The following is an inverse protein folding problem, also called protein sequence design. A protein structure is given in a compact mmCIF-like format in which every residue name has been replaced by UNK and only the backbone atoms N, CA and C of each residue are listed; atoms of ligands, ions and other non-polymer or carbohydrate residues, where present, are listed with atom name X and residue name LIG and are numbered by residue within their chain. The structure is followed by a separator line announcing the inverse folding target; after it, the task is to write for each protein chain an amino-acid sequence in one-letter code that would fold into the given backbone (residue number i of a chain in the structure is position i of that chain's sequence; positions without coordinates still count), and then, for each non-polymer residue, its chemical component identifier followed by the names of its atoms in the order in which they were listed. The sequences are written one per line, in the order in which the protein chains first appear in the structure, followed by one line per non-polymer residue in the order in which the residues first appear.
data_IF_764754752342
#
_entry.id   IF_764754752342
#
_cell.length_a   1.000
_cell.length_b   1.000
_cell.length_c   1.000
_cell.angle_alpha   90.00
_cell.angle_beta   90.00
_cell.angle_gamma   90.00
#
_symmetry.space_group_name_H-M   'P 1'
#
loop_
_entity.id
_entity.type
_entity.pdbx_description
1 polymer ?
#
# COMPACT_ATOMS: atom_id res chain seq x y z
N UNK A 1 17.18 -22.03 18.95
CA UNK A 1 15.62 -21.73 19.54
C UNK A 1 15.37 -22.90 19.89
N UNK A 2 13.90 -22.83 20.85
CA UNK A 2 13.63 -23.74 21.44
C UNK A 2 12.09 -24.08 20.66
N UNK A 3 11.33 -25.12 20.07
CA UNK A 3 10.29 -25.18 19.39
C UNK A 3 9.52 -25.12 20.30
N UNK A 4 8.26 -24.70 20.12
CA UNK A 4 6.89 -24.28 21.15
C UNK A 4 5.77 -25.58 20.66
N UNK A 5 4.76 -26.11 21.49
CA UNK A 5 4.19 -26.68 20.81
C UNK A 5 2.36 -25.24 20.63
N UNK A 6 2.02 -26.03 19.41
CA UNK A 6 0.71 -25.46 19.54
C UNK A 6 -0.30 -24.92 20.95
N UNK A 7 -0.23 -24.97 22.03
CA UNK A 7 -0.31 -25.00 23.82
C UNK A 7 0.60 -23.78 24.16
N UNK A 8 1.91 -24.18 24.00
CA UNK A 8 2.40 -23.01 24.26
C UNK A 8 2.55 -22.06 23.49
N UNK A 9 2.78 -21.63 22.28
CA UNK A 9 2.55 -20.36 21.44
C UNK A 9 1.16 -19.85 22.16
N UNK A 10 0.39 -20.37 21.94
CA UNK A 10 -1.29 -19.72 22.35
C UNK A 10 -1.19 -19.23 24.15
N UNK A 11 -0.17 -20.35 24.37
CA UNK A 11 -0.01 -19.69 26.17
C UNK A 11 0.74 -18.42 26.39
N UNK A 12 1.19 -18.26 25.23
CA UNK A 12 2.66 -17.06 25.18
C UNK A 12 1.74 -15.73 24.62
N UNK A 13 0.67 -16.07 23.27
CA UNK A 13 -0.10 -14.70 22.76
C UNK A 13 -1.09 -14.92 24.20
N UNK A 14 -1.81 -15.30 25.25
CA UNK A 14 -2.00 -14.74 25.87
C UNK A 14 -1.68 -14.25 27.13
N UNK A 15 -0.80 -14.68 27.45
CA UNK A 15 0.46 -13.47 28.20
C UNK A 15 0.39 -12.78 28.20
N UNK A 16 0.87 -11.89 27.21
CA UNK A 16 0.46 -11.13 26.10
C UNK A 16 -0.21 -10.04 26.41
N UNK A 17 -1.55 -10.41 25.79
CA UNK A 17 -2.32 -9.61 25.99
C UNK A 17 -3.38 -9.64 27.70
N UNK A 18 -3.07 -9.80 28.36
CA UNK A 18 -3.26 -9.55 30.19
C UNK A 18 -3.35 -8.10 29.87
N UNK A 19 -2.85 -7.28 29.45
CA UNK A 19 -2.37 -5.54 30.41
C UNK A 19 -3.78 -5.23 30.05
N UNK A 20 -4.85 -5.42 29.39
CA UNK A 20 -5.69 -4.58 28.91
C UNK A 20 -7.10 -5.07 27.87
N UNK A 21 -7.73 -6.17 28.58
CA UNK A 21 -8.76 -6.69 28.51
C UNK A 21 -10.05 -7.17 29.13
N UNK A 22 -10.57 -6.18 30.24
CA UNK A 22 -12.27 -6.63 30.90
C UNK A 22 -13.01 -6.83 29.86
N UNK A 23 -12.99 -8.05 29.16
CA UNK A 23 -13.64 -8.71 28.32
C UNK A 23 -13.69 -10.13 28.59
N UNK A 24 -14.58 -10.76 27.79
CA UNK A 24 -14.78 -12.86 27.31
C UNK A 24 -13.73 -12.90 26.61
N UNK A 25 -12.81 -13.24 27.10
CA UNK A 25 -11.44 -13.67 26.08
C UNK A 25 -12.05 -15.14 25.52
N UNK A 26 -12.29 -14.62 24.12
CA UNK A 26 -12.46 -15.83 23.47
C UNK A 26 -10.79 -16.71 23.02
N UNK A 27 -11.53 -18.50 23.43
CA UNK A 27 -10.46 -18.94 23.38
C UNK A 27 -9.82 -19.33 22.38
N UNK A 28 -8.71 -18.95 21.68
CA UNK A 28 -7.79 -19.27 20.92
C UNK A 28 -7.56 -20.50 20.37
N UNK A 29 -8.15 -21.33 19.27
CA UNK A 29 -7.45 -22.66 18.51
C UNK A 29 -6.43 -22.62 17.56
N UNK A 30 -5.83 -23.68 17.32
CA UNK A 30 -4.77 -23.91 16.74
C UNK A 30 -5.62 -24.16 15.15
N UNK A 31 -5.49 -23.16 13.67
CA UNK A 31 -6.68 -23.86 12.68
C UNK A 31 -5.25 -24.19 11.80
N UNK A 32 -4.22 -23.89 11.63
CA UNK A 32 -3.47 -24.66 10.83
C UNK A 32 -1.77 -24.16 11.02
N UNK A 33 -0.72 -25.56 10.72
CA UNK A 33 0.53 -25.25 10.28
C UNK A 33 0.87 -25.19 9.35
N UNK A 34 1.77 -23.95 8.79
CA UNK A 34 2.32 -23.54 7.89
C UNK A 34 3.55 -23.94 7.93
N UNK A 35 4.51 -25.10 6.65
CA UNK A 35 5.66 -25.36 7.00
C UNK A 35 6.49 -25.73 7.71
N UNK A 36 6.04 -26.21 8.84
CA UNK A 36 6.39 -26.32 10.06
C UNK A 36 7.15 -25.66 11.03
N UNK A 37 6.80 -24.53 10.60
CA UNK A 37 7.55 -23.23 11.31
C UNK A 37 6.77 -21.99 11.81
N UNK A 38 5.10 -22.05 11.72
CA UNK A 38 4.20 -20.80 12.04
C UNK A 38 2.77 -21.50 12.37
N UNK A 39 2.56 -21.33 12.94
CA UNK A 39 1.27 -21.71 13.74
C UNK A 39 0.02 -20.08 13.37
N UNK A 40 -0.87 -20.73 12.41
CA UNK A 40 -2.13 -19.52 12.70
C UNK A 40 -2.95 -20.62 13.89
N UNK A 41 -3.50 -19.42 14.66
CA UNK A 41 -4.41 -19.69 16.16
C UNK A 41 -5.52 -18.40 15.43
N UNK A 42 -6.92 -18.97 15.56
CA UNK A 42 -7.63 -18.09 15.21
C UNK A 42 -9.33 -18.33 16.74
N UNK A 43 -9.90 -17.35 16.65
CA UNK A 43 -10.92 -17.28 17.48
C UNK A 43 -12.16 -16.75 16.73
N UNK A 44 -13.39 -16.30 17.15
CA UNK A 44 -14.27 -15.52 16.88
C UNK A 44 -13.91 -14.10 16.20
N UNK A 45 -13.01 -13.44 16.59
CA UNK A 45 -12.59 -12.22 16.29
C UNK A 45 -11.56 -12.00 15.49
N UNK A 46 -10.83 -13.45 14.96
CA UNK A 46 -10.25 -13.76 13.95
C UNK A 46 -8.92 -14.26 14.23
N UNK A 47 -7.78 -14.47 13.07
CA UNK A 47 -6.80 -15.15 12.65
C UNK A 47 -5.44 -14.69 13.44
N UNK A 48 -4.57 -15.11 13.83
CA UNK A 48 -2.94 -14.23 14.12
C UNK A 48 -2.35 -15.89 13.87
N UNK A 49 -0.93 -15.09 12.97
CA UNK A 49 0.51 -15.68 12.91
C UNK A 49 1.17 -15.91 14.15
N UNK A 50 1.55 -16.95 14.47
CA UNK A 50 2.59 -16.94 15.36
C UNK A 50 3.61 -17.81 15.00
N UNK A 51 4.93 -17.50 15.58
CA UNK A 51 6.08 -18.84 15.03
C UNK A 51 6.25 -19.96 15.88
N UNK A 52 6.50 -20.76 15.68
CA UNK A 52 6.36 -21.95 16.26
C UNK A 52 7.90 -22.25 17.38
N UNK A 53 8.78 -21.11 17.67
CA UNK A 53 9.99 -20.73 17.95
C UNK A 53 9.86 -19.72 19.15
N UNK A 54 10.58 -19.80 20.17
CA UNK A 54 10.71 -19.51 21.16
C UNK A 54 11.15 -17.91 21.35
N UNK A 55 12.71 -17.76 20.09
CA UNK A 55 13.42 -16.49 19.95
C UNK A 55 12.89 -15.51 19.18
N UNK A 56 11.88 -16.17 18.17
CA UNK A 56 10.79 -14.63 17.69
C UNK A 56 9.97 -13.80 18.20
N UNK A 57 9.03 -12.63 17.62
CA UNK A 57 8.00 -12.11 18.14
C UNK A 57 6.69 -12.93 17.86
N UNK A 58 5.97 -12.86 18.93
CA UNK A 58 4.78 -14.19 19.27
C UNK A 58 3.65 -13.50 18.38
N UNK A 59 3.90 -12.54 17.83
CA UNK A 59 3.22 -11.96 16.82
C UNK A 59 3.13 -11.42 15.89
N UNK A 60 3.38 -12.29 14.04
CA UNK A 60 4.09 -11.65 13.34
C UNK A 60 2.71 -11.62 12.23
N UNK A 61 1.76 -11.93 12.24
CA UNK A 61 0.76 -10.75 11.78
C UNK A 61 -0.52 -11.48 12.07
N UNK A 62 -1.78 -10.76 12.35
CA UNK A 62 -3.38 -10.76 12.52
C UNK A 62 -4.25 -10.01 11.74
N UNK A 63 -4.92 -10.84 11.18
CA UNK A 63 -6.38 -10.36 9.81
C UNK A 63 -8.23 -10.90 10.84
N UNK A 64 -8.80 -10.02 10.30
CA UNK A 64 -10.19 -10.58 10.92
C UNK A 64 -11.39 -11.73 10.05
N UNK A 65 -10.77 -11.85 9.51
CA UNK A 65 -11.37 -13.00 8.32
C UNK A 65 -11.19 -14.82 8.62
N UNK A 66 -12.83 -14.99 9.38
CA UNK A 66 -12.79 -16.23 9.92
C UNK A 66 -12.66 -17.33 8.74
N UNK A 67 -11.58 -18.39 8.99
CA UNK A 67 -11.38 -19.84 8.29
C UNK A 67 -11.18 -19.89 7.03
N UNK A 68 -10.56 -18.49 6.44
CA UNK A 68 -10.59 -18.14 5.11
C UNK A 68 -9.39 -19.07 4.50
N UNK A 69 -9.44 -19.42 2.92
CA UNK A 69 -7.82 -19.55 2.69
C UNK A 69 -6.97 -19.10 2.39
N UNK A 70 -5.99 -19.56 2.80
CA UNK A 70 -4.72 -18.16 3.26
C UNK A 70 -4.71 -17.72 1.65
N UNK A 71 -4.12 -16.53 1.11
CA UNK A 71 -4.03 -16.13 -0.39
C UNK A 71 -3.10 -16.53 -0.46
N UNK A 72 -2.42 -17.21 -1.73
CA UNK A 72 -1.44 -17.38 -2.33
C UNK A 72 -0.41 -16.73 -2.05
N UNK A 73 -0.21 -15.71 -1.88
CA UNK A 73 1.09 -14.91 -2.08
C UNK A 73 1.32 -14.70 -0.45
N UNK A 74 0.82 -14.91 0.31
CA UNK A 74 0.72 -14.94 1.87
C UNK A 74 1.43 -16.33 2.27
N UNK A 75 0.73 -17.42 1.10
CA UNK A 75 1.79 -18.56 1.62
C UNK A 75 2.60 -18.53 0.79
N UNK A 76 2.83 -18.00 0.02
CA UNK A 76 4.69 -18.06 -0.74
C UNK A 76 5.52 -17.62 0.41
N UNK A 77 4.85 -16.23 0.89
CA UNK A 77 5.88 -15.70 1.61
C UNK A 77 5.77 -16.32 3.34
N UNK A 78 5.13 -16.92 3.35
CA UNK A 78 5.26 -17.61 5.31
C UNK A 78 5.99 -18.98 4.07
N UNK A 79 6.03 -19.25 3.07
CA UNK A 79 7.24 -20.94 2.73
C UNK A 79 8.40 -19.93 3.02
N UNK A 80 8.62 -19.12 2.28
CA UNK A 80 10.17 -17.62 2.14
C UNK A 80 10.79 -18.27 3.94
N UNK A 81 9.85 -17.38 4.57
CA UNK A 81 9.69 -17.41 6.31
C UNK A 81 9.99 -18.74 6.84
N UNK A 82 9.72 -19.70 6.60
CA UNK A 82 9.80 -21.12 6.89
C UNK A 82 10.94 -21.92 6.50
N UNK A 83 11.70 -21.11 5.52
CA UNK A 83 13.01 -21.63 5.06
C UNK A 83 13.71 -20.88 5.57
N UNK A 84 13.60 -19.77 5.98
CA UNK A 84 14.85 -18.82 7.36
C UNK A 84 14.54 -19.43 8.28
N UNK A 85 13.51 -19.58 9.23
CA UNK A 85 13.52 -20.37 10.20
C UNK A 85 14.60 -21.79 10.34
N UNK A 86 14.27 -22.20 9.35
CA UNK A 86 14.97 -23.46 9.19
C UNK A 86 16.45 -23.30 8.72
N UNK A 87 17.04 -22.63 8.15
CA UNK A 87 18.01 -22.25 8.07
C UNK A 87 18.47 -21.77 9.20
N UNK A 88 17.74 -20.40 9.84
CA UNK A 88 18.84 -20.19 11.17
C UNK A 88 18.80 -21.37 12.18
N UNK A 89 18.13 -22.16 12.51
CA UNK A 89 17.70 -22.73 13.31
C UNK A 89 19.27 -23.98 12.95
N UNK A 90 19.63 -24.06 11.65
CA UNK A 90 20.17 -24.90 11.16
C UNK A 90 22.12 -24.59 11.40
N UNK A 91 21.66 -23.14 10.77
CA UNK A 91 23.81 -22.57 11.24
C UNK A 91 23.71 -21.56 12.18
N UNK A 92 22.53 -21.38 12.80
CA UNK A 92 22.62 -20.30 14.11
C UNK A 92 23.52 -21.24 15.24
N UNK A 93 23.52 -22.34 15.59
CA UNK A 93 24.38 -22.67 16.38
C UNK A 93 26.29 -22.69 16.13
N UNK A 94 25.78 -22.53 14.63
CA UNK A 94 27.71 -21.70 14.07
C UNK A 94 28.26 -20.88 14.13
N UNK A 95 27.14 -19.90 14.17
CA UNK A 95 27.53 -18.62 14.02
C UNK A 95 27.88 -18.06 14.98
N UNK A 96 28.89 -18.23 16.26
CA UNK A 96 29.34 -17.32 17.60
C UNK A 96 30.19 -16.56 16.60
N UNK A 97 29.73 -14.83 16.77
CA UNK A 97 30.34 -14.12 15.96
C UNK A 97 32.04 -13.99 16.68
N UNK A 98 33.21 -14.34 16.26
CA UNK A 98 34.35 -13.92 16.39
C UNK A 98 34.53 -12.38 17.22
N UNK A 99 35.17 -13.16 18.40
CA UNK A 99 35.52 -11.99 19.42
C UNK A 99 35.81 -10.53 19.24
N UNK A 100 34.95 -9.67 19.52
CA UNK A 100 35.62 -8.21 18.58
C UNK A 100 34.67 -8.11 17.61
N UNK A 101 33.91 -8.94 16.89
CA UNK A 101 32.60 -7.82 15.98
C UNK A 101 31.76 -7.90 17.31
N UNK A 102 31.36 -6.13 17.26
CA UNK A 102 30.44 -5.84 17.48
C UNK A 102 29.14 -5.85 17.00
N UNK A 103 28.96 -6.43 17.92
CA UNK A 103 27.33 -7.18 18.55
C UNK A 103 26.57 -6.15 17.57
N UNK A 104 25.99 -6.01 15.69
CA UNK A 104 25.15 -5.13 14.99
C UNK A 104 24.12 -5.30 16.22
N UNK A 105 24.00 -4.01 17.40
CA UNK A 105 23.07 -4.18 18.43
C UNK A 105 21.44 -4.69 18.59
N UNK A 106 20.90 -6.15 19.07
CA UNK A 106 19.92 -6.30 18.74
C UNK A 106 18.81 -4.83 19.36
N UNK A 107 18.57 -4.27 17.82
CA UNK A 107 17.29 -3.35 18.05
C UNK A 107 18.16 -2.48 19.22
N UNK A 108 19.03 -0.99 18.85
CA UNK A 108 18.61 0.36 19.66
C UNK A 108 17.00 0.74 20.12
N UNK A 109 16.65 0.89 21.37
CA UNK A 109 15.27 0.85 21.61
C UNK A 109 14.82 1.86 20.13
N UNK A 110 13.84 1.38 19.46
CA UNK A 110 13.24 2.50 18.82
C UNK A 110 12.74 3.06 19.83
N UNK A 111 12.97 5.00 19.19
CA UNK A 111 11.88 5.59 19.95
C UNK A 111 10.37 5.44 20.06
N UNK A 112 9.92 5.58 21.39
CA UNK A 112 8.65 5.19 21.61
C UNK A 112 7.62 5.71 20.60
N UNK A 113 7.04 4.60 19.71
CA UNK A 113 6.20 5.20 18.41
C UNK A 113 4.93 4.92 19.43
N UNK A 114 3.92 5.55 18.32
CA UNK A 114 2.77 5.67 18.88
C UNK A 114 1.81 5.19 18.10
N UNK A 115 0.47 4.79 18.26
CA UNK A 115 -0.44 4.23 17.34
C UNK A 115 -0.79 5.58 16.09
N UNK A 116 -1.10 4.60 14.96
CA UNK A 116 -1.82 5.18 13.69
C UNK A 116 -2.77 4.39 13.44
N UNK A 117 -3.86 5.02 13.20
CA UNK A 117 -5.02 3.99 12.99
C UNK A 117 -4.86 3.96 11.34
N UNK A 118 -5.93 3.07 10.89
CA UNK A 118 -5.91 2.87 9.46
C UNK A 118 -6.13 4.17 8.56
N UNK A 119 -5.86 4.39 7.94
CA UNK A 119 -5.82 5.66 7.19
C UNK A 119 -6.72 5.45 5.67
N UNK A 120 -7.02 4.01 5.26
CA UNK A 120 -7.83 3.79 4.28
C UNK A 120 -8.80 2.96 4.96
N UNK A 121 -10.44 2.73 4.09
CA UNK A 121 -11.05 1.91 4.53
C UNK A 121 -11.52 0.82 3.34
N UNK A 122 -11.00 1.32 2.32
CA UNK A 122 -11.34 0.53 0.50
C UNK A 122 -10.84 -0.71 0.87
N UNK A 123 -11.53 -1.86 -0.06
CA UNK A 123 -11.62 -3.34 -0.28
C UNK A 123 -11.68 -3.68 -1.52
N UNK A 124 -10.59 -3.16 -2.66
CA UNK A 124 -10.83 -3.15 -3.92
C UNK A 124 -10.25 -4.74 -4.02
N UNK A 125 -10.08 -5.20 -5.46
CA UNK A 125 -9.35 -6.28 -5.94
C UNK A 125 -9.36 -5.78 -7.37
N UNK A 126 -8.41 -6.68 -8.14
CA UNK A 126 -7.90 -6.63 -9.61
C UNK A 126 -8.73 -7.14 -10.34
N UNK A 127 -9.78 -8.36 -9.84
CA UNK A 127 -11.06 -8.95 -10.82
C UNK A 127 -12.02 -7.59 -11.00
N UNK A 128 -13.40 -8.07 -12.15
CA UNK A 128 -14.13 -7.32 -11.49
C UNK A 128 -15.25 -7.46 -10.53
N UNK A 129 -15.55 -6.06 -10.11
CA UNK A 129 -15.87 -5.22 -11.37
C UNK A 129 -14.94 -3.99 -11.64
N UNK A 130 -13.84 -3.85 -10.77
CA UNK A 130 -12.74 -3.44 -10.65
C UNK A 130 -11.52 -3.34 -12.23
N UNK A 131 -11.55 -4.37 -13.11
CA UNK A 131 -11.27 -4.31 -14.52
C UNK A 131 -12.24 -4.37 -15.54
N UNK A 132 -13.55 -3.94 -15.23
CA UNK A 132 -14.42 -3.96 -16.63
C UNK A 132 -14.14 -3.16 -17.33
N UNK A 133 -13.40 -2.39 -17.54
CA UNK A 133 -12.40 -1.38 -18.29
C UNK A 133 -11.91 -2.16 -19.11
N UNK A 134 -10.89 -2.99 -18.76
CA UNK A 134 -9.30 -3.31 -19.37
C UNK A 134 -9.56 -5.03 -20.04
N UNK A 135 -10.09 -4.31 -21.47
CA UNK A 135 -10.22 -5.74 -22.11
C UNK A 135 -9.73 -5.71 -23.60
N UNK A 136 -8.74 -6.62 -23.74
CA UNK A 136 -8.07 -6.58 -24.77
C UNK A 136 -8.45 -8.17 -25.57
N UNK A 137 -8.66 -7.87 -26.67
CA UNK A 137 -8.89 -8.76 -27.63
C UNK A 137 -10.19 -9.95 -27.18
N UNK A 138 -11.22 -9.13 -26.67
CA UNK A 138 -12.37 -9.89 -25.80
C UNK A 138 -12.00 -10.24 -24.27
N UNK A 139 -11.24 -10.40 -23.86
CA UNK A 139 -10.51 -10.72 -23.03
C UNK A 139 -10.55 -9.54 -21.60
N UNK A 140 -10.85 -9.74 -20.58
CA UNK A 140 -10.40 -9.07 -19.22
C UNK A 140 -9.21 -9.11 -18.98
N UNK A 141 -8.43 -8.07 -18.52
CA UNK A 141 -7.19 -8.69 -17.76
C UNK A 141 -7.57 -7.99 -16.43
N UNK A 142 -6.60 -8.77 -15.64
CA UNK A 142 -6.71 -8.28 -14.12
C UNK A 142 -6.06 -6.42 -13.98
N UNK A 143 -6.59 -6.05 -13.02
CA UNK A 143 -5.93 -4.27 -13.26
C UNK A 143 -4.58 -4.21 -13.08
N UNK A 144 -3.67 -5.16 -12.28
CA UNK A 144 -2.47 -5.71 -11.50
C UNK A 144 -2.61 -4.94 -9.92
N UNK A 145 -1.38 -5.31 -9.06
CA UNK A 145 -1.73 -5.06 -7.85
C UNK A 145 -1.48 -3.60 -7.70
N UNK A 146 -0.08 -3.39 -8.58
CA UNK A 146 0.44 -1.29 -8.44
C UNK A 146 -0.78 -0.86 -8.79
N UNK A 147 -1.89 -1.03 -9.89
CA UNK A 147 -2.76 -0.13 -9.88
C UNK A 147 -4.10 -0.04 -9.01
N UNK A 148 -4.34 -1.72 -8.25
CA UNK A 148 -5.11 -1.51 -7.28
C UNK A 148 -4.73 -0.32 -5.63
N UNK A 149 -3.28 -0.79 -5.52
CA UNK A 149 -2.54 0.05 -4.28
C UNK A 149 -3.09 1.50 -4.60
N UNK A 150 -2.00 1.92 -6.05
CA UNK A 150 -2.45 3.17 -5.85
C UNK A 150 -3.63 4.30 -5.84
N UNK A 151 -4.98 3.19 -7.09
CA UNK A 151 -6.52 3.78 -7.16
C UNK A 151 -6.68 3.82 -5.38
N UNK A 152 -6.69 2.71 -4.57
CA UNK A 152 -7.13 2.85 -3.24
C UNK A 152 -6.56 4.09 -2.40
N UNK A 153 -5.35 4.53 -2.96
CA UNK A 153 -4.17 5.87 -1.87
C UNK A 153 -4.94 6.84 -2.91
N UNK A 154 -5.47 6.68 -4.02
CA UNK A 154 -5.98 7.57 -5.04
C UNK A 154 -7.15 8.29 -4.52
N UNK A 155 -8.28 7.28 -3.77
CA UNK A 155 -9.58 7.36 -3.54
C UNK A 155 -9.24 8.28 -2.42
N UNK A 156 -8.66 7.63 -1.49
CA UNK A 156 -8.64 8.37 0.28
C UNK A 156 -7.85 9.96 -0.29
N UNK A 157 -6.91 10.37 -1.30
CA UNK A 157 -6.99 11.54 -1.42
C UNK A 157 -7.83 12.72 -1.84
N UNK A 158 -8.79 11.92 -2.74
CA UNK A 158 -9.43 12.69 -3.33
C UNK A 158 -10.50 12.84 -2.42
N UNK A 159 -10.99 12.04 -1.89
CA UNK A 159 -12.12 12.19 -0.43
C UNK A 159 -11.76 13.08 0.15
N UNK A 160 -10.30 13.45 1.00
CA UNK A 160 -9.60 14.66 1.51
C UNK A 160 -10.28 15.85 0.76
N UNK A 161 -10.14 15.79 -0.25
CA UNK A 161 -9.88 17.15 -1.30
C UNK A 161 -8.45 17.55 -2.12
N UNK A 162 -7.88 16.53 -2.11
CA UNK A 162 -6.27 16.75 -2.17
C UNK A 162 -6.12 15.99 -3.99
N UNK A 163 -6.99 15.45 -4.70
CA UNK A 163 -6.45 15.07 -6.38
C UNK A 163 -8.24 14.53 -6.36
N UNK A 164 -8.45 15.25 -7.84
CA UNK A 164 -9.42 15.20 -8.15
C UNK A 164 -9.68 14.83 -9.61
N UNK A 165 -8.57 14.99 -10.43
CA UNK A 165 -9.30 14.00 -11.92
C UNK A 165 -7.29 13.64 -12.55
N UNK A 166 -7.81 13.42 -13.27
CA UNK A 166 -6.24 12.76 -13.86
C UNK A 166 -5.57 13.86 -15.92
N UNK A 167 -4.59 13.91 -15.58
CA UNK A 167 -3.97 14.18 -16.50
C UNK A 167 -4.08 13.34 -17.59
N UNK A 168 -3.93 13.65 -19.38
CA UNK A 168 -4.60 12.49 -20.52
C UNK A 168 -3.30 11.38 -20.10
N UNK A 169 -3.41 10.42 -20.97
CA UNK A 169 -2.23 9.12 -20.63
C UNK A 169 -1.95 9.30 -22.02
N UNK A 170 -0.78 8.42 -21.89
CA UNK A 170 -0.02 7.94 -23.66
C UNK A 170 -1.01 6.90 -24.46
N UNK A 171 -0.66 6.90 -25.40
CA UNK A 171 -0.70 5.24 -25.81
C UNK A 171 0.44 4.62 -25.86
N UNK A 172 0.41 3.16 -26.06
CA UNK A 172 1.76 2.45 -25.68
C UNK A 172 1.08 0.63 -26.27
N UNK A 173 2.13 0.02 -26.21
CA UNK A 173 1.88 -1.38 -26.38
C UNK A 173 2.71 -2.11 -25.33
N UNK A 174 1.88 -3.37 -25.04
CA UNK A 174 2.08 -4.13 -24.26
C UNK A 174 3.31 -4.75 -24.11
N UNK A 175 4.33 -5.04 -23.66
CA UNK A 175 5.87 -6.19 -24.09
C UNK A 175 5.13 -7.41 -24.35
N UNK A 176 4.54 -8.05 -23.31
CA UNK A 176 4.35 -9.25 -23.32
C UNK A 176 3.48 -9.88 -24.58
N UNK A 177 2.25 -9.14 -24.63
CA UNK A 177 1.03 -9.45 -25.57
C UNK A 177 0.85 -8.39 -26.84
N UNK A 178 1.52 -7.36 -26.86
CA UNK A 178 1.92 -6.56 -27.99
C UNK A 178 0.76 -5.92 -27.93
N UNK A 179 -0.08 -5.67 -26.89
CA UNK A 179 -1.81 -5.24 -27.11
C UNK A 179 -1.43 -3.93 -27.58
N UNK A 180 -2.39 -3.17 -27.70
CA UNK A 180 -2.48 -1.55 -28.27
C UNK A 180 -2.94 -0.92 -27.17
N UNK A 181 -2.54 0.03 -26.28
CA UNK A 181 -3.27 0.73 -25.07
C UNK A 181 -3.67 1.97 -26.01
N UNK A 182 -4.86 2.21 -25.96
CA UNK A 182 -4.95 3.76 -26.50
C UNK A 182 -4.87 5.04 -25.38
N UNK A 183 -4.20 5.68 -25.59
CA UNK A 183 -4.48 7.69 -24.97
C UNK A 183 -5.84 7.21 -24.48
N UNK A 184 -5.83 7.87 -22.96
CA UNK A 184 -7.38 8.48 -22.33
C UNK A 184 -7.49 9.78 -22.61
N UNK A 185 -7.98 10.83 -22.84
CA UNK A 185 -7.98 12.09 -22.40
C UNK A 185 -7.73 12.22 -20.81
N UNK A 186 -7.55 13.69 -20.73
CA UNK A 186 -7.58 14.31 -19.59
C UNK A 186 -8.88 14.10 -18.74
N UNK A 187 -8.87 13.66 -17.57
CA UNK A 187 -10.41 13.68 -16.71
C UNK A 187 -10.15 14.88 -15.96
N UNK A 188 -11.42 15.74 -15.99
CA UNK A 188 -11.25 16.65 -15.12
C UNK A 188 -11.93 16.29 -13.85
N UNK A 189 -12.62 15.39 -13.04
CA UNK A 189 -12.84 14.29 -11.75
C UNK A 189 -13.13 13.35 -12.37
N UNK A 190 -12.84 12.69 -11.11
CA UNK A 190 -13.35 10.91 -10.97
C UNK A 190 -15.12 11.12 -10.20
N UNK A 191 -15.89 10.21 -10.33
CA UNK A 191 -16.74 10.14 -9.71
C UNK A 191 -16.99 9.55 -7.88
N UNK A 192 -15.97 10.68 -7.13
CA UNK A 192 -15.59 9.97 -5.82
C UNK A 192 -16.78 9.85 -5.11
N UNK A 193 -18.11 10.75 -5.43
CA UNK A 193 -19.09 9.97 -4.37
C UNK A 193 -20.23 8.35 -4.93
N UNK A 194 -19.01 7.68 -6.15
CA UNK A 194 -19.21 6.58 -6.38
C UNK A 194 -18.20 5.47 -6.07
N UNK A 195 -17.22 5.72 -5.47
CA UNK A 195 -15.70 5.56 -4.96
C UNK A 195 -16.35 5.42 -3.66
N UNK A 196 -16.91 4.00 -3.57
CA UNK A 196 -17.04 3.29 -2.36
C UNK A 196 -16.79 2.25 -1.76
N UNK A 197 -16.43 1.74 -0.47
CA UNK A 197 -15.89 0.93 -0.39
C UNK A 197 -15.48 -0.56 -0.81
N UNK A 198 -16.88 -1.00 -1.04
CA UNK A 198 -17.28 -1.82 -2.12
C UNK A 198 -18.42 -1.94 -2.96
N UNK A 199 -18.12 -1.80 -4.44
CA UNK A 199 -18.67 -1.16 -5.05
C UNK A 199 -20.10 -2.22 -5.45
N UNK A 200 -21.00 -1.53 -5.35
CA UNK A 200 -22.17 -2.43 -5.32
C UNK A 200 -23.48 -2.23 -6.70
N UNK A 201 -23.76 -1.12 -6.81
CA UNK A 201 -24.84 -0.47 -8.07
C UNK A 201 -23.18 -0.37 -9.26
N UNK A 202 -24.01 -0.20 -10.54
CA UNK A 202 -23.46 0.04 -11.94
C UNK A 202 -22.85 1.15 -11.96
N UNK A 203 -23.32 2.12 -11.45
CA UNK A 203 -22.51 3.71 -11.36
C UNK A 203 -21.40 3.28 -10.11
N UNK A 204 -21.33 2.66 -9.14
CA UNK A 204 -20.36 2.33 -8.53
C UNK A 204 -19.39 1.64 -9.08
N UNK A 205 -19.60 0.55 -10.06
CA UNK A 205 -18.84 -0.50 -10.45
C UNK A 205 -18.07 0.31 -11.99
N UNK A 206 -19.04 0.81 -12.29
CA UNK A 206 -18.23 2.56 -13.81
C UNK A 206 -17.41 3.37 -12.79
N UNK A 207 -17.22 4.02 -11.62
CA UNK A 207 -16.64 4.63 -11.71
C UNK A 207 -15.10 3.84 -10.94
N UNK A 208 -15.58 2.81 -10.52
CA UNK A 208 -14.43 2.55 -9.75
C UNK A 208 -13.69 1.88 -11.28
N UNK A 209 -14.21 0.95 -11.98
CA UNK A 209 -13.34 0.68 -12.85
C UNK A 209 -12.80 2.17 -14.29
N UNK A 210 -13.42 2.84 -14.01
CA UNK A 210 -12.72 4.43 -14.68
C UNK A 210 -11.29 4.47 -13.93
N UNK A 211 -11.72 4.35 -13.01
CA UNK A 211 -10.26 5.20 -12.06
C UNK A 211 -9.39 3.79 -12.16
N UNK A 212 -9.77 2.89 -11.96
CA UNK A 212 -8.52 1.75 -12.62
C UNK A 212 -7.54 1.33 -13.92
N UNK A 213 -8.64 2.06 -14.89
CA UNK A 213 -8.18 2.02 -16.05
C UNK A 213 -7.43 3.11 -16.49
N UNK A 214 -7.75 4.34 -15.78
CA UNK A 214 -6.46 5.95 -15.89
C UNK A 214 -5.44 5.26 -15.26
N UNK A 215 -5.45 4.93 -14.23
CA UNK A 215 -3.79 4.32 -13.09
C UNK A 215 -3.03 3.18 -13.90
N UNK A 216 -3.90 2.44 -14.64
CA UNK A 216 -3.51 1.05 -15.05
C UNK A 216 -2.26 1.60 -16.57
N UNK A 217 -3.50 2.75 -17.25
CA UNK A 217 -2.77 3.42 -18.13
C UNK A 217 -1.52 4.36 -18.27
N UNK A 218 -1.47 5.12 -17.13
CA UNK A 218 -1.00 5.63 -16.64
C UNK A 218 0.43 4.64 -16.92
N UNK A 219 0.75 4.33 -15.75
CA UNK A 219 1.02 3.03 -15.05
C UNK A 219 2.04 2.27 -16.25
N UNK A 220 1.48 2.21 -18.09
CA UNK A 220 1.93 1.39 -18.75
C UNK A 220 1.83 0.12 -18.36
N UNK A 221 1.00 -0.54 -17.94
CA UNK A 221 1.13 -1.46 -17.40
C UNK A 221 0.81 -2.84 -18.54
N UNK A 222 1.54 -3.64 -18.27
CA UNK A 222 1.74 -4.84 -19.09
C UNK A 222 0.61 -6.09 -18.96
N UNK A 223 -0.18 -5.84 -19.17
CA UNK A 223 -1.68 -6.72 -19.42
C UNK A 223 -1.63 -8.11 -20.12
N UNK A 224 -1.85 -9.19 -19.49
CA UNK A 224 -1.91 -10.40 -19.93
C UNK A 224 -3.48 -11.05 -19.06
N UNK A 225 -4.04 -11.86 -20.13
CA UNK A 225 -5.34 -12.43 -18.71
C UNK A 225 -5.30 -13.11 -17.81
N UNK A 226 -3.69 -13.30 -17.38
CA UNK A 226 -3.71 -14.49 -15.83
C UNK A 226 -3.21 -13.57 -15.11
N UNK A 227 -2.38 -12.47 -15.36
CA UNK A 227 -1.99 -11.23 -14.57
C UNK A 227 -1.40 -10.05 -15.35
N UNK A 228 -1.37 -8.67 -14.47
CA UNK A 228 -1.17 -7.58 -14.73
C UNK A 228 0.11 -6.99 -13.76
N UNK A 229 1.19 -6.75 -14.53
CA UNK A 229 2.69 -6.26 -14.53
C UNK A 229 2.98 -4.52 -14.49
N UNK A 230 3.90 -3.95 -13.32
CA UNK A 230 4.09 -2.58 -13.17
C UNK A 230 5.68 -2.50 -12.78
N UNK A 231 6.52 -2.15 -13.01
CA UNK A 231 7.79 -2.17 -12.36
C UNK A 231 7.39 -0.87 -10.98
N UNK A 232 7.98 -1.03 -9.89
CA UNK A 232 7.34 -0.56 -9.00
C UNK A 232 8.51 0.48 -8.94
N UNK A 233 9.83 1.10 -9.68
CA UNK A 233 10.19 2.19 -9.48
C UNK A 233 10.02 3.06 -10.80
N UNK A 234 9.31 2.64 -11.83
CA UNK A 234 8.72 3.38 -13.08
C UNK A 234 7.15 3.64 -12.48
N UNK A 235 6.46 3.14 -11.50
CA UNK A 235 5.10 3.67 -10.90
C UNK A 235 5.53 4.91 -9.98
N UNK A 236 6.82 5.06 -9.33
CA UNK A 236 6.90 5.95 -8.76
C UNK A 236 7.11 7.76 -9.45
N UNK A 237 7.61 7.46 -10.48
CA UNK A 237 8.01 8.22 -11.56
C UNK A 237 6.74 8.81 -11.93
N UNK A 238 5.47 7.49 -12.50
CA UNK A 238 4.13 8.13 -12.61
C UNK A 238 3.52 8.66 -11.80
N UNK A 239 3.19 8.27 -10.89
CA UNK A 239 2.54 8.87 -9.18
C UNK A 239 3.38 10.33 -9.13
N UNK A 240 4.57 10.51 -9.84
CA UNK A 240 5.21 11.80 -9.58
C UNK A 240 5.32 12.90 -10.57
N UNK A 241 5.01 12.30 -11.90
CA UNK A 241 5.34 13.20 -13.19
C UNK A 241 4.11 13.25 -14.00
N UNK A 242 3.39 12.06 -14.28
CA UNK A 242 2.16 11.95 -14.33
C UNK A 242 0.75 12.12 -13.44
N UNK A 243 0.56 11.58 -12.56
CA UNK A 243 -0.52 11.53 -11.64
C UNK A 243 -0.63 12.54 -10.87
N UNK A 244 0.88 13.31 -10.91
CA UNK A 244 1.28 14.88 -9.92
C UNK A 244 0.37 14.25 -8.41
N UNK A 245 1.20 13.37 -7.99
CA UNK A 245 0.31 12.93 -6.43
C UNK A 245 1.58 13.46 -5.28
N UNK A 246 2.14 14.48 -6.00
CA UNK A 246 3.42 14.65 -4.95
C UNK A 246 4.84 15.16 -5.23
N UNK A 247 5.08 16.29 -5.03
CA UNK A 247 6.97 16.41 -5.44
C UNK A 247 7.71 15.73 -4.48
N UNK A 248 7.13 14.98 -3.25
CA UNK A 248 8.87 14.36 -2.57
C UNK A 248 8.60 12.90 -2.70
N UNK A 249 7.94 12.05 -4.00
CA UNK A 249 7.75 11.26 -4.03
C UNK A 249 8.99 10.33 -4.07
N UNK A 250 9.25 9.59 -3.51
CA UNK A 250 10.63 8.64 -3.92
C UNK A 250 10.55 7.28 -3.62
N UNK A 251 11.27 6.74 -4.77
CA UNK A 251 11.09 4.73 -4.53
C UNK A 251 12.45 4.49 -3.18
N UNK A 252 12.64 3.78 -2.68
CA UNK A 252 13.47 3.28 -1.49
C UNK A 252 13.82 1.73 -1.53
N UNK A 253 14.08 1.41 -1.08
CA UNK A 253 14.78 -0.45 -0.80
C UNK A 253 15.03 -0.27 0.50
N UNK A 254 14.96 -2.03 1.09
CA UNK A 254 15.01 -2.40 2.20
C UNK A 254 16.68 -2.62 2.06
N UNK A 255 17.29 -2.96 0.90
CA UNK A 255 18.70 -3.43 0.80
C UNK A 255 19.63 -2.51 0.47
N UNK A 256 19.25 -1.18 0.35
CA UNK A 256 19.88 -0.09 0.62
C UNK A 256 20.21 0.61 2.34
N UNK A 257 18.90 0.68 2.19
CA UNK A 257 18.81 1.43 3.68
C UNK A 257 18.98 0.77 5.02
N UNK A 258 18.82 -0.94 5.18
CA UNK A 258 18.26 -1.60 6.06
C UNK A 258 17.53 -1.24 6.65
N UNK A 259 16.90 -2.79 7.23
CA UNK A 259 15.09 -3.05 7.38
C UNK A 259 14.78 -1.83 8.70
N UNK A 260 15.53 -1.57 9.51
CA UNK A 260 15.40 -0.74 10.58
C UNK A 260 14.83 0.65 9.94
N UNK A 261 15.89 1.03 9.07
CA UNK A 261 15.88 3.04 8.65
C UNK A 261 14.42 2.95 7.75
N UNK A 262 14.14 1.55 6.53
CA UNK A 262 13.53 1.35 6.00
C UNK A 262 12.40 1.25 6.34
N UNK A 263 11.87 0.38 7.78
CA UNK A 263 10.70 0.65 8.50
C UNK A 263 10.61 1.95 9.10
N UNK A 264 11.38 2.66 9.31
CA UNK A 264 11.19 4.24 10.06
C UNK A 264 10.54 5.25 8.77
N UNK A 265 11.18 5.03 7.81
CA UNK A 265 10.44 5.62 6.73
C UNK A 265 8.90 5.16 6.37
N UNK A 266 8.77 4.09 6.53
CA UNK A 266 7.22 3.77 6.22
C UNK A 266 6.19 4.26 7.26
N UNK A 267 6.96 4.02 8.92
CA UNK A 267 6.14 4.63 10.26
C UNK A 267 6.14 6.58 10.28
N UNK A 268 7.27 7.07 9.73
CA UNK A 268 6.79 8.92 9.42
C UNK A 268 6.08 8.94 8.34
N UNK A 269 6.32 8.13 7.49
CA UNK A 269 4.56 7.93 6.50
C UNK A 269 3.73 7.90 7.14
N UNK A 270 3.33 7.33 7.78
CA UNK A 270 1.87 6.68 8.24
C UNK A 270 1.58 7.86 9.86
N UNK A 271 3.00 8.43 10.00
CA UNK A 271 2.43 9.84 11.44
C UNK A 271 2.06 10.68 10.72
N UNK A 272 2.37 11.27 9.35
CA UNK A 272 1.59 11.93 8.65
C UNK A 272 0.37 11.97 7.92
N UNK A 273 -0.29 10.58 7.91
CA UNK A 273 -1.26 10.40 7.36
C UNK A 273 -0.66 9.73 6.12
N UNK A 274 -0.03 9.77 5.59
CA UNK A 274 0.04 9.04 3.87
C UNK A 274 0.39 7.82 4.06
N UNK A 275 -0.34 7.04 3.36
CA UNK A 275 -0.12 5.88 3.03
C UNK A 275 1.06 5.51 1.90
N UNK A 276 1.66 4.15 2.28
CA UNK A 276 2.86 4.00 1.56
C UNK A 276 2.08 2.71 1.04
N UNK A 277 2.70 2.66 -0.20
CA UNK A 277 2.98 1.67 -1.30
C UNK A 277 4.22 0.80 -1.25
N UNK A 278 3.93 -0.52 -0.57
CA UNK A 278 5.05 -1.18 -0.67
C UNK A 278 4.89 -3.18 -2.16
N UNK A 279 6.33 -2.95 -2.09
CA UNK A 279 6.25 -4.49 -2.87
C UNK A 279 7.23 -5.22 -2.45
N UNK A 280 6.76 -6.68 -2.96
CA UNK A 280 8.17 -7.37 -2.26
C UNK A 280 8.26 -9.02 -3.23
N UNK A 281 9.23 -9.46 -3.17
CA UNK A 281 9.48 -10.52 -4.36
C UNK A 281 9.51 -11.63 -3.42
N UNK A 282 8.68 -13.00 -3.86
CA UNK A 282 9.02 -14.01 -3.89
C UNK A 282 10.69 -14.55 -4.05
N UNK A 283 11.05 -15.61 -3.80
CA UNK A 283 12.07 -16.77 -4.47
C UNK A 283 11.96 -17.07 -5.68
N UNK A 284 10.58 -17.52 -6.15
CA UNK A 284 10.51 -17.95 -7.17
C UNK A 284 9.96 -17.31 -8.37
N UNK A 285 10.27 -15.60 -7.86
CA UNK A 285 10.05 -14.80 -8.78
C UNK A 285 8.80 -13.82 -9.04
N UNK A 286 7.99 -14.50 -7.77
CA UNK A 286 6.22 -13.71 -8.07
C UNK A 286 6.69 -12.57 -7.26
N UNK A 287 6.13 -11.43 -8.14
CA UNK A 287 5.84 -10.03 -6.54
C UNK A 287 4.71 -9.95 -6.59
N UNK A 288 4.42 -9.15 -5.46
CA UNK A 288 3.38 -8.35 -5.01
C UNK A 288 3.28 -6.56 -4.65
N UNK A 289 2.60 -6.12 -4.90
CA UNK A 289 2.22 -4.50 -4.05
C UNK A 289 0.74 -4.75 -3.54
N UNK A 290 1.43 -3.84 -2.14
CA UNK A 290 -0.23 -3.48 -1.48
C UNK A 290 0.54 -2.39 -0.71
N UNK A 291 -0.43 -2.11 0.26
CA UNK A 291 -0.26 -0.28 0.53
C UNK A 291 -0.37 -1.08 2.35
N UNK A 292 0.86 0.10 3.19
CA UNK A 292 0.69 -0.24 4.20
C UNK A 292 0.17 1.40 4.67
N UNK A 293 -0.96 1.41 5.64
CA UNK A 293 -1.85 2.36 6.06
C UNK A 293 -2.38 2.69 7.14
N UNK A 294 -1.27 1.63 8.43
CA UNK A 294 -1.57 2.12 9.81
C UNK A 294 -0.35 1.39 10.68
N UNK A 295 -0.21 1.37 11.67
CA UNK A 295 0.39 1.33 13.12
C UNK A 295 0.25 0.83 14.37
N UNK A 296 0.33 -0.28 14.91
CA UNK A 296 0.02 -0.70 15.96
C UNK A 296 1.47 -0.55 16.73
N UNK A 297 1.22 0.55 17.49
CA UNK A 297 2.19 0.65 18.53
C UNK A 297 2.72 -0.51 19.74
N UNK A 298 1.93 -1.22 20.46
CA UNK A 298 1.72 -1.88 21.33
C UNK A 298 2.33 -3.61 20.85
N UNK A 299 1.85 -3.52 19.55
CA UNK A 299 2.76 -5.25 18.78
C UNK A 299 3.44 -5.10 17.81
N UNK A 300 3.88 -3.73 17.79
CA UNK A 300 4.95 -3.20 16.54
C UNK A 300 4.95 -3.99 14.72
N UNK A 301 3.64 -3.62 14.80
CA UNK A 301 2.76 -4.31 13.67
C UNK A 301 2.38 -3.04 12.90
N UNK A 302 2.02 -3.43 11.35
CA UNK A 302 1.64 -2.73 10.47
C UNK A 302 0.40 -3.36 9.35
N UNK A 303 -0.68 -1.92 9.76
CA UNK A 303 -1.63 -2.53 8.64
C UNK A 303 -1.14 -2.71 7.59
N UNK A 304 -2.09 -3.86 6.56
CA UNK A 304 -1.59 -4.55 5.47
C UNK A 304 -2.90 -4.51 4.86
N UNK A 305 -3.08 -3.96 3.43
CA UNK A 305 -4.31 -3.74 2.87
C UNK A 305 -3.84 -4.40 1.54
N UNK A 306 -3.76 -5.82 1.19
CA UNK A 306 -3.74 -6.01 -0.12
C UNK A 306 -4.30 -6.04 -1.39
N UNK A 307 -5.07 -5.87 -1.36
CA UNK A 307 -5.51 -5.34 -2.36
C UNK A 307 -6.64 -7.05 -3.21
N UNK A 308 -7.13 -7.37 -2.80
CA UNK A 308 -7.94 -8.70 -2.41
C UNK A 308 -8.83 -8.56 -2.12
N UNK A 309 -9.60 -7.47 -2.29
CA UNK A 309 -11.65 -7.32 -1.83
C UNK A 309 -11.59 -7.01 -0.48
N UNK A 310 -10.29 -6.91 0.68
CA UNK A 310 -10.58 -6.63 2.05
C UNK A 310 -10.13 -8.03 2.57
N UNK A 311 -9.55 -9.12 1.92
CA UNK A 311 -8.93 -10.54 1.85
C UNK A 311 -8.47 -10.61 2.66
N UNK A 312 -7.81 -11.30 3.83
CA UNK A 312 -6.97 -10.93 4.60
C UNK A 312 -6.13 -9.41 5.05
N UNK A 313 -6.94 -8.56 4.69
CA UNK A 313 -6.21 -7.70 5.15
C UNK A 313 -6.48 -7.64 6.91
N UNK A 314 -4.92 -6.80 7.23
CA UNK A 314 -4.89 -6.84 8.82
C UNK A 314 -3.31 -6.48 9.54
N UNK A 315 -2.89 -6.82 10.55
CA UNK A 315 -1.79 -6.21 10.85
C UNK A 315 -0.56 -7.03 11.06
N UNK A 316 0.54 -7.45 10.59
CA UNK A 316 1.58 -7.98 10.16
C UNK A 316 3.06 -7.29 10.62
N UNK A 317 3.78 -7.34 11.46
CA UNK A 317 5.42 -7.17 11.26
C UNK A 317 5.69 -7.35 10.04
N UNK A 318 6.99 -5.99 9.64
CA UNK A 318 7.39 -5.77 8.51
C UNK A 318 8.16 -6.66 8.78
N UNK A 319 9.43 -7.22 9.83
CA UNK A 319 10.49 -8.17 9.69
C UNK A 319 9.87 -9.67 9.33
N UNK A 320 8.56 -9.66 9.12
CA UNK A 320 7.78 -11.16 8.96
C UNK A 320 7.73 -10.99 7.78
N UNK A 321 8.15 -9.92 6.70
CA UNK A 321 8.10 -10.06 5.29
C UNK A 321 9.14 -9.88 5.31
N UNK A 322 11.06 -10.16 5.82
CA UNK A 322 12.01 -9.83 5.60
C UNK A 322 13.12 -10.44 6.56
N UNK A 323 14.05 -11.47 6.29
CA UNK A 323 14.83 -12.46 6.72
C UNK A 323 16.08 -11.18 7.65
N UNK A 324 16.22 -11.82 8.62
CA UNK A 324 17.17 -10.94 9.40
C UNK A 324 18.39 -11.06 8.47
N UNK A 325 19.12 -9.84 8.22
CA UNK A 325 20.74 -9.32 7.67
C UNK A 325 21.43 -10.11 7.39
N UNK A 326 21.21 -11.36 7.13
CA UNK A 326 22.45 -12.03 6.32
C UNK A 326 21.53 -13.43 4.99
N UNK A 327 20.82 -13.28 4.31
CA UNK A 327 20.48 -13.96 3.54
C UNK A 327 19.56 -13.20 2.28
N UNK A 328 20.42 -13.28 1.16
CA UNK A 328 20.20 -12.73 -0.22
C UNK A 328 18.85 -11.92 -0.57
N UNK A 329 17.50 -12.82 0.00
CA UNK A 329 16.09 -13.03 -0.08
C UNK A 329 15.63 -11.07 0.41
N UNK A 330 16.19 -10.66 0.85
CA UNK A 330 15.68 -9.51 1.21
C UNK A 330 15.92 -8.16 -0.16
N UNK A 331 16.59 -8.50 -0.77
CA UNK A 331 17.23 -7.42 -1.64
C UNK A 331 16.11 -6.86 -2.49
N UNK A 332 15.14 -7.17 -2.39
CA UNK A 332 13.98 -7.11 -2.93
C UNK A 332 12.84 -6.38 -2.31
N UNK A 333 12.53 -5.61 -1.31
CA UNK A 333 11.53 -4.97 -0.35
C UNK A 333 11.91 -3.63 -0.96
N UNK A 334 10.64 -3.30 -1.82
CA UNK A 334 10.72 -1.85 -2.00
C UNK A 334 9.57 -1.06 -1.62
N UNK A 335 9.76 0.36 -1.15
CA UNK A 335 8.71 1.40 -0.81
C UNK A 335 8.81 2.71 -1.68
N UNK A 336 7.12 3.03 -1.89
CA UNK A 336 7.19 4.07 -2.46
C UNK A 336 6.79 4.84 -1.73
N UNK A 337 7.20 6.53 -1.36
CA UNK A 337 6.89 7.06 0.01
C UNK A 337 6.81 8.43 -0.73
N UNK A 338 6.17 9.22 -0.09
CA UNK A 338 5.90 10.61 -0.19
C UNK A 338 4.62 10.76 -1.22
N UNK A 339 4.07 9.96 -1.05
CA UNK A 339 2.10 10.14 -1.66
C UNK A 339 1.40 11.26 -1.72
N UNK A 340 1.49 12.25 -1.35
CA UNK A 340 0.69 13.19 -0.82
C UNK A 340 0.76 14.60 -1.99
N UNK A 341 -0.67 14.64 -2.81
CA UNK A 341 -0.51 15.44 -3.47
C UNK A 341 -0.85 17.08 -3.19
N UNK A 342 -0.60 18.05 -3.54
CA UNK A 342 -1.33 19.53 -3.35
C UNK A 342 -2.94 19.55 -2.92
N UNK A 343 -3.03 19.82 -1.98
CA UNK A 343 -5.05 20.80 -1.68
C UNK A 343 -4.97 21.08 -2.93
N UNK A 344 -6.00 20.42 -3.41
CA UNK A 344 -6.80 21.17 -4.32
C UNK A 344 -7.23 22.60 -4.60
N UNK A 345 -6.56 23.90 -4.98
CA UNK A 345 -6.91 25.32 -4.99
C UNK A 345 -6.04 26.08 -4.24
N UNK A 346 -5.40 25.12 -3.34
CA UNK A 346 -4.30 25.97 -2.80
C UNK A 346 -2.94 26.20 -3.42
N UNK A 347 -2.99 27.18 -3.96
CA UNK A 347 -1.70 27.37 -4.96
C UNK A 347 -1.02 27.51 -4.38
N UNK A 348 -1.07 28.71 -3.33
CA UNK A 348 0.08 29.51 -2.22
C UNK A 348 0.97 28.49 -1.08
N UNK A 349 -0.18 27.45 -0.94
CA UNK A 349 0.46 26.29 -0.44
C UNK A 349 0.51 26.42 1.60
N UNK A 350 -0.47 27.57 1.80
CA UNK A 350 -0.57 27.94 2.95
C UNK A 350 -1.86 27.33 3.55
N UNK A 351 -2.60 26.01 3.47
CA UNK A 351 -3.26 25.26 3.36
C UNK A 351 -5.02 25.67 3.75
N UNK A 352 -5.15 26.84 3.14
CA UNK A 352 -6.15 27.30 2.95
C UNK A 352 -6.72 27.40 1.46
N UNK A 353 -7.90 27.41 1.22
CA UNK A 353 -8.38 27.87 -0.26
C UNK A 353 -9.22 29.15 -0.68
N UNK A 354 -8.36 30.35 -0.72
CA UNK A 354 -8.94 31.45 -0.83
C UNK A 354 -8.69 32.43 -2.36
N UNK A 355 -9.62 33.47 -1.70
CA UNK A 355 -9.10 34.20 -2.87
C UNK A 355 -7.60 35.09 -3.33
N UNK A 356 -6.81 34.80 -2.54
CA UNK A 356 -5.27 34.71 -2.21
C UNK A 356 -4.95 33.48 -3.45
N UNK A 357 -5.66 32.46 -3.58
CA UNK A 357 -5.46 31.57 -4.68
C UNK A 357 -5.26 31.93 -6.19
N UNK A 358 -6.93 32.33 -5.93
CA UNK A 358 -7.62 32.95 -7.27
C UNK A 358 -6.61 33.69 -7.75
N UNK A 359 -6.20 34.89 -7.39
CA UNK A 359 -5.35 35.76 -7.76
C UNK A 359 -4.31 35.57 -8.14
N UNK A 360 -3.54 34.66 -7.33
CA UNK A 360 -2.17 33.68 -8.01
C UNK A 360 -2.89 32.95 -9.51
N UNK A 361 -3.41 32.23 -9.73
CA UNK A 361 -4.01 31.66 -10.55
C UNK A 361 -4.11 32.67 -12.02
N UNK A 362 -4.61 33.84 -11.58
CA UNK A 362 -5.10 34.62 -12.63
C UNK A 362 -3.36 35.70 -12.93
N UNK A 363 -2.97 35.85 -12.25
CA UNK A 363 -1.73 36.24 -12.13
C UNK A 363 -0.42 35.22 -12.89
N UNK A 364 -0.72 34.14 -12.95
CA UNK A 364 0.41 33.02 -13.60
C UNK A 364 -0.32 32.51 -15.32
N UNK A 365 -1.80 32.85 -15.23
CA UNK A 365 -2.76 32.88 -16.22
C UNK A 365 -2.36 33.86 -17.56
N UNK A 366 -1.92 35.61 -16.89
CA UNK A 366 -1.70 36.29 -17.65
C UNK A 366 0.08 36.81 -17.73
N UNK A 367 0.50 36.00 -17.31
CA UNK A 367 2.13 35.88 -17.27
C UNK A 367 2.43 34.50 -18.47
N UNK A 368 1.52 33.93 -18.65
CA UNK A 368 1.67 32.27 -19.78
C UNK A 368 2.41 31.39 -19.04
N UNK A 369 2.51 31.53 -17.34
CA UNK A 369 3.35 30.59 -16.48
C UNK A 369 2.41 29.41 -16.28
N UNK A 370 2.87 28.11 -16.57
CA UNK A 370 2.58 26.45 -16.41
C UNK A 370 2.95 26.40 -15.12
N UNK A 371 2.15 25.97 -13.92
CA UNK A 371 2.26 24.87 -12.94
C UNK A 371 1.16 23.84 -12.51
N UNK A 372 1.48 22.52 -12.72
CA UNK A 372 0.78 22.03 -11.90
C UNK A 372 -0.59 22.34 -10.96
N UNK A 373 -0.67 22.99 -10.39
CA UNK A 373 -1.07 23.22 -8.57
C UNK A 373 -2.60 24.10 -9.57
N UNK A 374 -1.78 25.00 -10.35
CA UNK A 374 -2.80 25.99 -10.69
C UNK A 374 -3.55 25.66 -12.74
N UNK A 375 -3.52 24.62 -12.85
CA UNK A 375 -4.25 23.71 -14.15
C UNK A 375 -5.25 22.79 -13.23
N UNK A 376 -6.09 23.13 -12.75
CA UNK A 376 -7.26 22.72 -12.14
C UNK A 376 -8.30 21.95 -12.76
N UNK A 377 -8.42 22.08 -13.90
CA UNK A 377 -8.84 21.64 -14.73
C UNK A 377 -8.08 19.84 -15.09
N UNK A 378 -7.01 20.25 -15.31
CA UNK A 378 -6.36 19.04 -16.06
C UNK A 378 -6.33 19.15 -18.04
N UNK A 379 -6.39 20.20 -18.33
CA UNK A 379 -6.38 20.75 -19.37
C UNK A 379 -4.89 20.82 -20.49
N UNK A 380 -3.94 21.18 -19.08
CA UNK A 380 -2.68 21.22 -19.99
C UNK A 380 -2.00 22.62 -19.85
N UNK A 381 -3.08 23.71 -19.61
CA UNK A 381 -2.96 25.14 -19.38
C UNK A 381 -3.36 25.24 -18.21
N UNK A 382 -2.80 26.86 -17.92
CA UNK A 382 -3.48 27.46 -17.36
C UNK A 382 -3.92 29.19 -17.21
N UNK A 383 -5.14 28.71 -17.13
CA UNK A 383 -6.18 30.17 -17.48
C UNK A 383 -7.29 30.66 -16.20
N UNK A 384 -7.77 31.38 -17.20
CA UNK A 384 -9.24 32.28 -16.09
C UNK A 384 -9.92 31.37 -15.65
N UNK A 385 -10.10 30.26 -16.77
CA UNK A 385 -10.86 29.29 -16.33
C UNK A 385 -10.95 27.79 -14.94
N UNK A 386 -9.65 28.32 -14.71
CA UNK A 386 -8.65 27.69 -13.69
C UNK A 386 -9.23 28.42 -12.51
N UNK A 387 -8.47 29.29 -12.50
CA UNK A 387 -9.26 30.38 -11.80
C UNK A 387 -10.72 30.87 -10.92
N UNK A 388 -11.37 30.50 -11.88
CA UNK A 388 -13.21 30.82 -11.83
C UNK A 388 -13.37 29.60 -10.86
N UNK A 389 -13.04 28.67 -10.73
CA UNK A 389 -12.65 26.85 -10.24
C UNK A 389 -12.85 26.80 -9.28
N UNK A 390 -11.28 27.89 -8.63
CA UNK A 390 -11.03 28.11 -7.28
C UNK A 390 -12.39 28.84 -6.84
N UNK A 391 -12.54 29.84 -7.25
CA UNK A 391 -13.47 31.07 -7.18
C UNK A 391 -14.56 30.73 -6.67
N UNK A 392 -15.27 29.12 -7.66
CA UNK A 392 -16.69 29.38 -7.16
C UNK A 392 -16.60 28.08 -5.89
N UNK A 393 -14.96 27.72 -5.66
CA UNK A 393 -15.51 26.46 -3.81
C UNK A 393 -15.13 27.71 -2.99
N UNK A 394 -14.81 29.04 -3.26
CA UNK A 394 -14.16 29.49 -2.14
C UNK A 394 -15.61 30.60 -1.83
N UNK A 395 -16.24 30.93 -3.39
CA UNK A 395 -17.77 30.96 -2.78
C UNK A 395 -19.23 30.03 -2.68
N UNK A 396 -18.59 28.87 -1.81
CA UNK A 396 -19.49 27.64 -1.70
C UNK A 396 -20.10 27.33 -2.89
N UNK A 397 -20.04 27.42 -3.99
CA UNK A 397 -20.87 27.45 -5.53
C UNK A 397 -20.53 25.62 -5.92
N UNK A 398 -19.45 25.17 -5.43
CA UNK A 398 -19.27 24.03 -5.90
C UNK A 398 -17.99 23.72 -4.87
N UNK A 399 -18.13 22.47 -5.05
CA UNK A 399 -16.50 21.41 -4.71
C UNK A 399 -15.45 21.59 -5.71
N UNK A 400 -14.48 21.36 -5.85
CA UNK A 400 -13.42 21.44 -6.61
C UNK A 400 -13.38 20.08 -6.84
#
# INVERSE_FOLDING_TARGET
MKELTPEQAIARLQSQGKKKAKGKQSTLKLLYIVEDVVYIVGNEDGNILTPRYDGIQSVIGAWEEKGGEMPPALQDWLQEYASEIEWFNRVGESLVPPEGAGLISAHAPKAPRQNVPMLMDTKWSQKAPYNDKIVFDGKKCPTGCNTTTAAQIIKRWGDLGYYRGCPPTDAYKTASNGYEVKALPSLVTFDYANLVVKPKTDKQKAAVAQLMEYIAYTFHSDFTVNGTGANPKQVATYLKENLKMGSFISYITAAKLGLSSFENYIYNELLQGRPVIVAGWTTSGGGHTFAVDGYDATNDLYHVNWGWGGSYDGWFAMSALSPKASVAYNSNKVAIIGIQPYKLGDINGDGEVDIVDVMQVVQEAQNGKYSDKADINNDGQVTVTDAMLILDKVLGKREL
#
